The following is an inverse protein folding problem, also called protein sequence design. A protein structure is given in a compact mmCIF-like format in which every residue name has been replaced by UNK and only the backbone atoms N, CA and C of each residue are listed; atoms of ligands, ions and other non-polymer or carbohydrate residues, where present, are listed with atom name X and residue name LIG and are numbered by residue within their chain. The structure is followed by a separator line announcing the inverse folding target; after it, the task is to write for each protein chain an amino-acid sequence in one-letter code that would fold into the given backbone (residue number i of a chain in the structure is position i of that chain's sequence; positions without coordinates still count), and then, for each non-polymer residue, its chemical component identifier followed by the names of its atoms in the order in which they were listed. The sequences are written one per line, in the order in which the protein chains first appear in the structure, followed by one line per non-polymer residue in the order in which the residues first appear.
data_IF_376047642244
#
_entry.id   IF_376047642244
#
_cell.length_a   1.000
_cell.length_b   1.000
_cell.length_c   1.000
_cell.angle_alpha   90.00
_cell.angle_beta   90.00
_cell.angle_gamma   90.00
#
_symmetry.space_group_name_H-M   'P 1'
#
loop_
_entity.id
_entity.type
_entity.pdbx_description
1 polymer ?
#
# COMPACT_ATOMS: atom_id res chain seq x y z
N UNK A 1 7.70 -3.48 -18.95
CA UNK A 1 8.74 -2.26 -18.45
C UNK A 1 8.50 -2.54 -17.21
N UNK A 2 8.78 -3.49 -16.22
CA UNK A 2 8.32 -3.64 -14.88
C UNK A 2 8.93 -2.29 -13.62
N UNK A 3 9.90 -1.52 -14.52
CA UNK A 3 10.81 -0.71 -14.10
C UNK A 3 10.03 0.22 -12.63
N UNK A 4 8.78 0.48 -12.45
CA UNK A 4 7.90 1.53 -11.72
C UNK A 4 7.18 0.96 -10.62
N UNK A 5 6.95 -0.51 -10.44
CA UNK A 5 5.88 -1.06 -9.75
C UNK A 5 6.51 -0.46 -8.34
N UNK A 6 7.66 -0.50 -7.72
CA UNK A 6 7.97 0.34 -6.56
C UNK A 6 8.08 1.72 -6.47
N UNK A 7 7.71 2.37 -7.53
CA UNK A 7 7.61 3.71 -7.24
C UNK A 7 5.98 3.95 -6.96
N UNK A 8 5.15 2.93 -7.94
CA UNK A 8 3.86 3.18 -7.74
C UNK A 8 3.41 2.60 -6.06
N UNK A 9 4.07 1.60 -6.09
CA UNK A 9 3.75 1.37 -3.97
C UNK A 9 4.34 2.38 -3.40
N UNK A 10 5.27 3.25 -3.47
CA UNK A 10 5.91 4.25 -2.90
C UNK A 10 4.75 5.44 -2.85
N UNK A 11 3.92 5.79 -4.37
CA UNK A 11 2.97 6.89 -4.62
C UNK A 11 1.87 6.36 -3.59
N UNK A 12 1.59 5.30 -3.72
CA UNK A 12 0.83 4.85 -3.26
C UNK A 12 0.42 4.86 -1.41
N UNK A 13 1.18 4.92 -1.03
CA UNK A 13 1.86 4.85 0.10
C UNK A 13 2.07 5.92 0.73
N UNK A 14 2.53 7.17 0.13
CA UNK A 14 2.32 8.93 0.47
C UNK A 14 0.71 8.89 0.45
N UNK A 15 0.07 8.73 -0.81
CA UNK A 15 -1.50 9.12 -0.86
C UNK A 15 -2.00 8.22 0.52
N UNK A 16 -2.12 7.25 0.76
CA UNK A 16 -2.64 6.75 2.59
C UNK A 16 -1.66 7.84 3.76
N UNK A 17 -0.73 7.87 3.73
CA UNK A 17 -0.12 8.90 5.06
C UNK A 17 -0.83 9.96 4.99
N UNK A 18 -1.00 10.72 3.75
CA UNK A 18 -1.28 12.00 3.78
C UNK A 18 -3.19 11.92 4.26
N UNK A 19 -3.54 11.11 4.34
CA UNK A 19 -4.81 11.35 4.81
C UNK A 19 -5.35 10.17 6.26
N UNK A 20 -4.08 9.84 6.54
CA UNK A 20 -3.95 9.02 7.69
C UNK A 20 -3.28 9.12 8.72
N UNK A 21 -2.54 9.60 8.64
CA UNK A 21 -0.82 9.98 9.13
C UNK A 21 -0.05 8.78 9.72
N UNK A 22 0.51 8.04 8.24
CA UNK A 22 0.82 6.80 8.74
C UNK A 22 2.26 6.45 9.91
N UNK A 23 2.02 5.63 10.53
CA UNK A 23 3.22 5.10 11.70
C UNK A 23 4.42 4.19 10.93
N UNK A 24 4.00 3.23 10.42
CA UNK A 24 4.77 2.47 9.63
C UNK A 24 4.02 1.77 8.57
N UNK A 25 4.92 1.21 7.52
CA UNK A 25 4.45 0.14 6.74
C UNK A 25 5.66 -0.37 6.31
N UNK A 26 4.89 -2.12 5.93
CA UNK A 26 5.81 -2.97 5.29
C UNK A 26 5.35 -3.40 4.40
N UNK A 27 6.05 -3.92 3.09
CA UNK A 27 6.06 -4.54 2.03
C UNK A 27 6.19 -5.75 2.17
N UNK A 28 5.76 -6.94 1.98
CA UNK A 28 5.72 -8.41 1.98
C UNK A 28 5.00 -9.13 0.96
N UNK A 29 5.52 -10.26 0.84
CA UNK A 29 4.54 -11.23 0.03
C UNK A 29 5.87 -11.31 -1.75
N UNK A 30 4.98 -11.81 -2.61
CA UNK A 30 5.62 -11.99 -3.86
C UNK A 30 6.90 -10.47 -4.71
N UNK A 31 6.60 -9.37 -4.02
CA UNK A 31 7.15 -8.17 -4.19
C UNK A 31 8.34 -7.73 -2.93
N UNK A 32 8.13 -8.37 -2.33
CA UNK A 32 8.94 -8.02 -1.36
C UNK A 32 10.44 -9.29 -1.39
N UNK A 33 10.61 -10.04 -2.18
CA UNK A 33 10.96 -11.68 -2.37
C UNK A 33 11.51 -11.64 -3.73
N UNK A 34 11.05 -10.16 -4.45
CA UNK A 34 11.14 -10.63 -6.35
C UNK A 34 11.30 -11.01 -7.18
N UNK A 35 10.43 -12.01 -6.19
CA UNK A 35 9.59 -13.29 -7.35
C UNK A 35 8.04 -12.71 -7.57
N UNK A 36 7.96 -11.66 -8.08
CA UNK A 36 6.24 -11.24 -8.78
C UNK A 36 6.05 -10.89 -10.18
N UNK A 37 4.99 -11.32 -10.37
CA UNK A 37 4.64 -11.38 -11.87
C UNK A 37 4.05 -10.10 -12.63
N UNK A 38 2.66 -10.45 -13.70
CA UNK A 38 2.37 -9.68 -14.18
C UNK A 38 0.93 -9.41 -13.35
N UNK A 39 0.18 -10.87 -13.28
CA UNK A 39 -0.69 -11.23 -12.09
C UNK A 39 -0.65 -11.04 -10.98
N UNK A 40 0.40 -10.81 -9.89
CA UNK A 40 0.65 -10.74 -8.55
C UNK A 40 0.31 -9.66 -8.01
N UNK A 41 -0.38 -9.63 -6.70
CA UNK A 41 -0.92 -8.95 -6.18
C UNK A 41 0.26 -8.41 -5.05
N UNK A 42 -0.03 -7.64 -4.49
CA UNK A 42 0.68 -6.80 -3.45
C UNK A 42 0.26 -6.48 -2.20
N UNK A 43 1.27 -7.21 -1.13
CA UNK A 43 0.59 -7.18 -0.36
C UNK A 43 1.47 -6.16 0.74
N UNK A 44 0.79 -5.63 1.31
CA UNK A 44 0.67 -4.50 2.67
C UNK A 44 0.45 -4.31 3.85
N UNK A 45 1.67 -4.31 4.71
CA UNK A 45 0.68 -3.79 6.08
C UNK A 45 1.01 -2.58 6.42
N UNK A 46 0.09 -1.89 7.20
CA UNK A 46 -0.20 0.03 7.12
C UNK A 46 -0.30 -0.32 8.56
N UNK A 47 0.32 0.82 9.28
CA UNK A 47 0.07 0.80 10.54
C UNK A 47 0.15 2.56 11.02
N UNK A 48 -1.30 3.10 11.78
CA UNK A 48 -1.35 4.67 11.32
C UNK A 48 -2.73 4.70 12.65
N UNK A 49 -3.01 5.89 12.40
CA UNK A 49 -4.25 6.34 13.49
C UNK A 49 -5.38 5.94 12.46
N UNK A 50 -5.54 4.59 12.18
CA UNK A 50 -6.61 3.96 10.89
C UNK A 50 -8.12 4.04 11.63
N UNK A 51 -8.66 5.01 12.13
CA UNK A 51 -10.04 5.02 12.90
C UNK A 51 -11.26 4.76 12.09
N UNK A 52 -12.39 4.19 12.62
CA UNK A 52 -13.39 4.14 11.42
C UNK A 52 -13.72 2.83 11.31
N UNK A 53 -14.43 2.17 10.30
CA UNK A 53 -14.53 0.66 9.50
C UNK A 53 -13.78 0.88 9.02
N UNK A 54 -13.48 -0.94 8.80
CA UNK A 54 -12.63 -1.50 7.38
C UNK A 54 -13.57 -0.61 6.00
N UNK A 55 -14.28 -0.43 5.87
CA UNK A 55 -14.62 -0.24 4.87
C UNK A 55 -14.78 1.60 4.44
N UNK A 56 -14.95 2.06 5.43
CA UNK A 56 -15.04 3.55 5.10
C UNK A 56 -13.02 3.81 5.03
N UNK A 57 -12.31 3.25 5.82
CA UNK A 57 -11.02 2.87 5.60
C UNK A 57 -10.52 3.22 3.51
N UNK A 58 -10.82 1.77 3.62
CA UNK A 58 -10.99 1.12 1.73
C UNK A 58 -11.59 2.56 0.71
N UNK A 59 -12.65 2.86 1.36
CA UNK A 59 -12.99 3.92 0.56
C UNK A 59 -12.41 5.15 0.36
N UNK A 60 -11.98 5.87 1.44
CA UNK A 60 -10.80 7.38 1.41
C UNK A 60 -9.87 6.83 0.99
N UNK A 61 -9.27 5.86 0.59
CA UNK A 61 -7.97 5.32 -0.10
C UNK A 61 -8.31 5.55 -1.79
N UNK A 62 -9.16 4.68 -2.06
CA UNK A 62 -10.00 4.89 -3.56
C UNK A 62 -10.73 5.26 -4.37
N UNK A 63 -11.64 6.49 -3.60
CA UNK A 63 -11.87 7.88 -3.88
C UNK A 63 -11.07 8.33 -4.55
#
# INVERSE_FOLDING_TARGET
MWRNIRKDVKAFIHRIDSIFNLRKFFLFGSLAKGDYHENSDIDLIIIGALLGRIFDRIGKILS
#
